data_IF_472440865899
#
_entry.id   IF_472440865899
#
_cell.length_a   1.000
_cell.length_b   1.000
_cell.length_c   1.000
_cell.angle_alpha   90.00
_cell.angle_beta   90.00
_cell.angle_gamma   90.00
#
_symmetry.space_group_name_H-M   'P 1'
#
loop_
_entity.id
_entity.type
_entity.pdbx_description
1 polymer ?
#
# COMPACT_ATOMS: atom_id res chain seq x y z
N UNK A 1 19.13 -2.50 -29.37
CA UNK A 1 17.89 -2.68 -28.31
C UNK A 1 17.65 -2.93 -27.34
N UNK A 2 17.66 -1.53 -26.35
CA UNK A 2 17.20 -1.92 -24.96
C UNK A 2 16.07 -3.07 -24.56
N UNK A 3 16.12 -3.94 -23.29
CA UNK A 3 15.94 -5.03 -23.03
C UNK A 3 14.00 -4.37 -22.51
N UNK A 4 13.53 -3.45 -22.65
CA UNK A 4 12.58 -2.84 -22.13
C UNK A 4 11.45 -3.97 -21.23
N UNK A 5 11.17 -5.40 -21.85
CA UNK A 5 10.47 -6.49 -21.75
C UNK A 5 10.94 -7.19 -20.15
N UNK A 6 11.97 -6.89 -20.18
CA UNK A 6 12.62 -8.09 -18.82
C UNK A 6 12.18 -6.92 -17.36
N UNK A 7 12.79 -6.07 -17.68
CA UNK A 7 12.44 -4.67 -16.69
C UNK A 7 11.15 -4.92 -15.66
N UNK A 8 9.90 -4.53 -16.70
CA UNK A 8 8.54 -4.09 -15.80
C UNK A 8 8.09 -5.78 -15.39
N UNK A 9 9.02 -7.26 -15.52
CA UNK A 9 8.29 -8.35 -15.15
C UNK A 9 9.15 -8.58 -13.89
N UNK A 10 10.45 -7.89 -13.80
CA UNK A 10 11.15 -8.21 -12.26
C UNK A 10 10.37 -6.60 -11.54
N UNK A 11 10.05 -5.74 -11.62
CA UNK A 11 9.46 -4.93 -11.01
C UNK A 11 8.02 -5.57 -10.36
N UNK A 12 7.81 -6.26 -11.62
CA UNK A 12 5.94 -6.79 -10.94
C UNK A 12 6.19 -7.79 -10.06
N UNK A 13 7.45 -8.57 -10.09
CA UNK A 13 7.88 -9.63 -9.17
C UNK A 13 8.18 -9.01 -7.76
N UNK A 14 8.98 -8.27 -8.09
CA UNK A 14 9.39 -7.11 -6.79
C UNK A 14 8.51 -6.47 -5.94
N UNK A 15 7.18 -5.77 -6.17
CA UNK A 15 5.90 -5.30 -6.48
C UNK A 15 5.30 -6.65 -5.32
N UNK A 16 4.95 -7.79 -6.25
CA UNK A 16 4.47 -8.59 -5.46
C UNK A 16 4.84 -9.62 -4.33
N UNK A 17 5.75 -9.61 -4.21
CA UNK A 17 6.83 -9.88 -3.14
C UNK A 17 6.32 -8.96 -1.71
N UNK A 18 6.72 -7.73 -2.50
CA UNK A 18 6.62 -6.38 -1.28
C UNK A 18 4.94 -6.51 -0.70
N UNK A 19 3.92 -7.06 -1.45
CA UNK A 19 2.71 -7.05 -0.95
C UNK A 19 2.14 -8.17 -0.17
N UNK A 20 3.42 -8.76 -0.30
CA UNK A 20 3.13 -10.24 0.67
C UNK A 20 2.22 -11.61 0.09
N UNK A 21 2.37 -11.24 -1.36
CA UNK A 21 1.39 -12.20 -2.13
C UNK A 21 -0.18 -12.06 -2.14
N UNK A 22 -0.67 -10.73 -1.63
CA UNK A 22 -1.60 -10.11 -2.05
C UNK A 22 -1.92 -9.74 -2.85
N UNK A 23 -3.33 -10.20 -3.90
CA UNK A 23 -3.64 -9.96 -4.98
C UNK A 23 -4.86 -8.53 -4.89
N UNK A 24 -4.29 -7.67 -5.88
CA UNK A 24 -4.94 -6.63 -6.37
C UNK A 24 -5.68 -6.60 -7.58
N UNK A 25 -7.09 -5.86 -7.50
CA UNK A 25 -7.58 -5.83 -8.35
C UNK A 25 -6.88 -5.05 -9.62
N UNK A 26 -6.87 -3.76 -9.49
CA UNK A 26 -6.31 -2.99 -10.05
C UNK A 26 -4.75 -2.48 -9.73
N UNK A 27 -3.65 -3.23 -10.25
CA UNK A 27 -2.57 -2.90 -9.65
C UNK A 27 -1.51 -1.90 -10.70
N UNK A 28 -2.41 -1.48 -11.47
CA UNK A 28 -2.19 0.08 -11.94
C UNK A 28 -2.67 1.28 -11.56
N UNK A 29 -3.64 1.03 -10.90
CA UNK A 29 -4.01 2.01 -10.30
C UNK A 29 -3.49 2.36 -8.55
N UNK A 30 -3.40 1.14 -7.85
CA UNK A 30 -2.69 1.11 -6.71
C UNK A 30 -1.49 1.60 -6.49
N UNK A 31 -0.30 1.65 -8.03
CA UNK A 31 0.66 1.90 -8.38
C UNK A 31 0.67 3.29 -8.38
N UNK A 32 -0.47 3.97 -9.04
CA UNK A 32 -0.42 5.91 -9.46
C UNK A 32 -0.70 6.16 -8.05
N UNK A 33 -1.55 5.85 -7.55
CA UNK A 33 -2.18 5.97 -6.04
C UNK A 33 -0.96 5.73 -4.95
N UNK A 34 -0.32 5.29 -4.90
CA UNK A 34 1.12 4.94 -4.74
C UNK A 34 2.40 6.13 -4.91
N UNK A 35 2.54 6.37 -6.15
CA UNK A 35 3.29 7.17 -6.43
C UNK A 35 2.84 8.70 -6.16
N UNK A 36 1.19 8.94 -6.05
CA UNK A 36 1.26 10.33 -5.82
C UNK A 36 1.26 10.38 -4.42
N UNK A 37 0.44 9.55 -3.75
CA UNK A 37 0.89 9.59 -1.97
C UNK A 37 2.01 10.10 -1.84
N UNK A 38 3.33 9.66 -2.57
CA UNK A 38 4.80 9.54 -2.14
C UNK A 38 4.92 10.72 -2.68
N UNK A 39 4.44 11.43 -3.68
CA UNK A 39 5.02 13.00 -4.12
C UNK A 39 4.17 13.92 -2.92
N UNK A 40 3.05 13.81 -2.74
CA UNK A 40 2.62 14.62 -1.77
C UNK A 40 2.94 14.52 -0.34
N UNK A 41 3.36 12.99 -0.03
CA UNK A 41 4.09 13.20 1.28
C UNK A 41 5.78 13.90 1.24
N UNK A 42 6.32 14.05 -0.31
CA UNK A 42 7.60 14.61 -0.14
C UNK A 42 7.14 16.33 -0.34
N UNK A 43 6.29 16.80 -0.44
CA UNK A 43 6.00 18.42 -0.76
C UNK A 43 5.01 18.60 0.73
N UNK A 44 4.69 17.91 1.30
CA UNK A 44 4.13 17.60 2.25
C UNK A 44 5.32 17.97 3.92
N UNK A 45 6.68 17.03 3.34
CA UNK A 45 7.49 17.01 4.71
C UNK A 45 7.97 18.31 5.66
N UNK A 46 7.87 19.46 5.14
CA UNK A 46 7.58 20.65 6.01
C UNK A 46 6.73 20.58 7.18
N UNK A 47 5.59 20.19 6.80
CA UNK A 47 4.41 19.98 7.83
C UNK A 47 4.58 19.00 8.63
N UNK A 48 4.54 17.72 8.57
CA UNK A 48 5.37 16.12 9.39
C UNK A 48 6.78 16.22 10.12
N UNK A 49 7.52 16.05 9.36
CA UNK A 49 8.84 16.05 9.67
C UNK A 49 8.88 14.70 9.10
N UNK A 50 8.57 13.37 8.74
CA UNK A 50 8.52 12.05 8.59
C UNK A 50 10.12 11.77 7.67
N UNK A 51 10.18 11.23 7.70
CA UNK A 51 11.11 10.37 7.02
C UNK A 51 10.88 8.87 6.54
N UNK A 52 11.87 8.52 5.59
CA UNK A 52 11.67 7.07 5.12
C UNK A 52 11.09 6.10 5.37
N UNK A 53 10.98 5.39 6.24
CA UNK A 53 9.79 4.74 7.28
C UNK A 53 9.02 4.91 7.30
N UNK A 54 8.22 6.12 7.34
CA UNK A 54 7.09 6.24 7.36
C UNK A 54 6.62 6.63 5.79
N UNK A 55 7.40 7.35 4.66
CA UNK A 55 7.02 6.67 3.44
C UNK A 55 6.99 5.70 2.90
N UNK A 56 7.69 4.49 3.38
CA UNK A 56 7.92 3.07 2.88
C UNK A 56 6.05 2.56 3.42
N UNK A 57 5.84 3.14 4.70
CA UNK A 57 4.04 2.49 5.59
C UNK A 57 3.60 2.82 4.51
N UNK A 58 3.75 4.16 4.40
CA UNK A 58 2.77 5.15 2.70
C UNK A 58 2.16 4.43 1.60
N UNK A 59 3.55 4.02 1.23
CA UNK A 59 3.39 3.53 -0.22
C UNK A 59 2.70 2.08 0.26
N UNK A 60 3.32 1.69 1.04
CA UNK A 60 2.32 0.06 1.23
C UNK A 60 1.04 -0.10 1.50
N UNK A 61 1.02 0.73 2.16
CA UNK A 61 -0.69 0.91 1.93
C UNK A 61 -1.42 1.69 1.28
N UNK A 62 -0.97 2.53 0.64
CA UNK A 62 -1.55 2.89 -0.31
C UNK A 62 -0.94 2.03 -1.62
N UNK A 63 -0.64 0.87 -1.69
CA UNK A 63 -0.64 -0.16 -2.82
C UNK A 63 -1.45 -0.89 -2.50
N UNK A 64 -2.16 -1.53 -1.20
CA UNK A 64 -2.50 -2.28 -0.68
C UNK A 64 -4.28 -1.74 -0.61
N UNK A 65 -4.80 -0.14 -0.72
CA UNK A 65 -5.91 -0.04 -0.02
C UNK A 65 -7.03 -0.30 -0.59
N UNK A 66 -7.52 -0.74 -1.63
CA UNK A 66 -8.20 -1.24 -2.48
C UNK A 66 -7.80 -2.77 -2.59
N UNK A 67 -6.72 -3.86 -1.79
CA UNK A 67 -7.08 -5.45 -1.66
C UNK A 67 -8.30 -5.81 -1.49
N UNK A 68 -9.01 -5.28 -0.63
CA UNK A 68 -10.44 -5.77 -0.68
C UNK A 68 -11.53 -6.09 -1.48
N UNK A 69 -11.18 -5.10 -2.59
CA UNK A 69 -12.44 -5.58 -3.05
C UNK A 69 -12.75 -6.89 -3.99
N UNK A 70 -12.01 -7.93 -4.33
CA UNK A 70 -11.53 -8.72 -4.86
C UNK A 70 -12.36 -9.88 -3.30
N UNK A 71 -12.35 -9.35 -1.99
CA UNK A 71 -13.27 -10.26 -1.24
C UNK A 71 -14.57 -9.83 -0.72
N UNK A 72 -14.93 -8.19 -0.92
CA UNK A 72 -15.92 -7.69 -1.04
C UNK A 72 -16.08 -6.22 -1.26
N UNK A 73 -17.12 -6.16 -2.32
CA UNK A 73 -16.95 -4.85 -2.91
C UNK A 73 -17.55 -3.60 -1.22
N UNK A 74 -18.57 -3.69 -1.12
CA UNK A 74 -18.67 -3.16 0.03
C UNK A 74 -18.01 -3.72 1.28
N UNK A 75 -17.65 -2.58 1.52
CA UNK A 75 -16.77 -2.56 2.91
C UNK A 75 -15.39 -3.11 2.37
N UNK A 76 -14.62 -3.18 1.05
CA UNK A 76 -13.24 -3.81 1.06
C UNK A 76 -12.52 -2.71 1.65
N UNK A 77 -12.28 -1.33 2.31
CA UNK A 77 -11.39 -0.68 3.11
C UNK A 77 -11.24 -1.81 4.40
N UNK A 78 -12.20 -2.28 4.86
CA UNK A 78 -11.90 -3.87 6.01
C UNK A 78 -11.95 -4.47 6.11
N UNK A 79 -12.00 -5.10 4.55
CA UNK A 79 -11.54 -6.54 4.16
C UNK A 79 -9.73 -6.21 4.13
N UNK A 80 -9.63 -5.08 3.21
CA UNK A 80 -7.93 -4.92 2.89
C UNK A 80 -6.65 -4.87 4.41
N UNK A 81 -8.00 -4.27 5.23
CA UNK A 81 -7.28 -4.07 6.65
C UNK A 81 -7.09 -5.38 7.02
N UNK A 82 -8.20 -6.36 7.17
CA UNK A 82 -7.67 -7.28 7.74
C UNK A 82 -6.89 -8.92 6.97
N UNK A 83 -7.13 -8.75 5.37
CA UNK A 83 -5.89 -8.69 4.59
C UNK A 83 -4.36 -8.29 4.47
N UNK A 84 -4.14 -7.59 5.26
CA UNK A 84 -2.65 -6.67 5.67
C UNK A 84 -2.60 -6.99 6.65
N UNK A 85 -2.94 -7.64 7.76
CA UNK A 85 -2.83 -8.12 9.19
C UNK A 85 -3.04 -9.45 9.35
N UNK A 86 -3.39 -10.26 8.01
CA UNK A 86 -2.94 -11.41 8.08
C UNK A 86 -1.23 -11.88 7.34
N UNK A 87 -1.54 -10.92 6.60
CA UNK A 87 -0.38 -11.15 5.58
C UNK A 87 1.16 -11.18 6.51
N UNK A 88 1.77 -11.69 5.71
CA UNK A 88 3.30 -11.37 5.76
C UNK A 88 3.70 -10.32 4.68
N UNK A 89 4.22 -9.18 5.52
CA UNK A 89 4.72 -8.28 4.63
C UNK A 89 6.55 -8.13 4.45
N UNK A 90 7.05 -8.47 3.76
CA UNK A 90 8.65 -8.64 4.19
C UNK A 90 9.18 -7.08 3.90
N UNK A 91 9.70 -6.96 4.50
CA UNK A 91 10.53 -5.44 5.49
C UNK A 91 9.23 -4.82 6.83
N UNK A 92 8.75 -5.61 7.12
CA UNK A 92 7.58 -4.70 7.76
C UNK A 92 7.74 -5.46 9.13
N UNK A 93 7.86 -5.22 10.19
CA UNK A 93 7.57 -5.65 11.54
C UNK A 93 5.93 -5.66 11.72
N UNK A 94 5.16 -6.52 12.77
CA UNK A 94 3.88 -6.90 13.25
C UNK A 94 3.65 -5.24 13.39
N UNK A 95 3.99 -4.14 13.57
CA UNK A 95 3.65 -2.98 14.57
C UNK A 95 3.34 -1.70 13.15
N UNK A 96 4.58 -2.13 12.05
CA UNK A 96 4.65 -1.20 11.12
C UNK A 96 3.34 -2.12 9.98
N UNK A 97 2.99 -3.20 10.22
CA UNK A 97 2.06 -4.07 9.54
C UNK A 97 0.69 -3.75 10.20
N UNK A 98 0.29 -3.47 11.18
CA UNK A 98 -0.71 -2.89 11.95
C UNK A 98 -0.69 -1.29 11.10
N UNK A 99 -0.16 -0.61 11.13
CA UNK A 99 -0.06 0.96 11.02
C UNK A 99 -0.30 0.94 9.53
N UNK A 100 0.44 -0.14 8.26
CA UNK A 100 -0.27 0.30 7.36
C UNK A 100 -1.59 -0.55 6.76
N UNK A 101 -1.82 -1.10 7.72
CA UNK A 101 -3.98 -1.99 7.78
C UNK A 101 -4.58 -0.31 8.54
N UNK A 102 -4.20 -0.10 9.37
CA UNK A 102 -4.88 1.28 9.44
C UNK A 102 -4.91 2.32 8.57
N UNK A 103 -4.09 2.48 7.88
CA UNK A 103 -3.76 3.72 6.62
C UNK A 103 -4.51 3.03 5.45
N UNK A 104 -4.28 2.09 4.99
CA UNK A 104 -5.57 1.43 3.80
C UNK A 104 -7.01 1.63 4.59
N UNK A 105 -7.20 1.06 6.10
CA UNK A 105 -8.62 0.94 6.22
C UNK A 105 -9.20 2.46 5.74
N UNK A 106 -8.45 3.48 6.60
CA UNK A 106 -9.04 4.58 6.67
C UNK A 106 -8.97 6.19 5.50
N UNK A 107 -8.28 5.21 4.59
CA UNK A 107 -8.01 5.92 3.29
C UNK A 107 -9.55 6.38 2.76
N UNK A 108 -10.57 6.44 3.11
CA UNK A 108 -11.81 6.66 2.82
C UNK A 108 -12.87 6.76 4.04
N UNK A 109 -14.00 7.51 4.09
CA UNK A 109 -15.49 7.11 4.63
C UNK A 109 -15.08 7.78 6.28
N UNK A 110 -14.29 7.10 6.97
CA UNK A 110 -14.56 7.59 8.52
C UNK A 110 -13.31 8.22 8.96
N UNK A 111 -13.10 8.78 9.88
CA UNK A 111 -11.79 9.08 10.25
C UNK A 111 -11.53 8.08 11.67
N UNK A 112 -10.33 7.51 11.89
CA UNK A 112 -10.28 6.65 13.42
C UNK A 112 -10.74 7.57 14.03
N UNK A 113 -11.36 6.58 15.30
CA UNK A 113 -11.64 7.03 16.71
C UNK A 113 -10.72 6.33 17.73
N UNK A 114 -10.64 7.47 18.50
CA UNK A 114 -9.93 7.45 19.90
C UNK A 114 -10.45 6.00 20.89
#
# INVERSE_FOLDING_TARGET
MKNEGNDHRLIDHELAFSMGGIAVDDLAHARHVADLAGELFAITWPLHGFGEAEARLLHRAALLHDAGILVAYQGHHKASQRLIIQADLPGLSEAERAEVACIARYHRKVLPQR
#
